data_IF_410094778332
#
_entry.id   IF_410094778332
#
_cell.length_a   1.000
_cell.length_b   1.000
_cell.length_c   1.000
_cell.angle_alpha   90.00
_cell.angle_beta   90.00
_cell.angle_gamma   90.00
#
_symmetry.space_group_name_H-M   'P 1'
#
loop_
_entity.id
_entity.type
_entity.pdbx_description
1 polymer ?
#
# COMPACT_ATOMS: atom_id res chain seq x y z
N UNK A 1 6.22 5.06 -6.02
CA UNK A 1 6.66 6.48 -6.91
C UNK A 1 7.60 6.98 -6.17
N UNK A 2 8.59 7.74 -6.74
CA UNK A 2 9.87 8.69 -5.72
C UNK A 2 8.97 10.17 -5.14
N UNK A 3 7.83 10.48 -5.57
CA UNK A 3 6.84 11.04 -4.91
C UNK A 3 6.13 10.64 -3.47
N UNK A 4 5.04 11.61 -3.26
CA UNK A 4 4.01 10.92 -2.02
C UNK A 4 2.49 11.08 -2.83
N UNK A 5 2.34 11.33 -3.88
CA UNK A 5 1.18 11.29 -4.22
C UNK A 5 0.32 10.08 -4.34
N UNK A 6 0.82 9.18 -4.60
CA UNK A 6 -0.11 7.89 -4.37
C UNK A 6 -0.60 7.66 -2.91
N UNK A 7 0.79 8.00 -1.88
CA UNK A 7 0.57 7.40 -0.70
C UNK A 7 -0.54 8.58 0.11
N UNK A 8 -0.54 9.82 -0.29
CA UNK A 8 -1.84 10.79 -0.26
C UNK A 8 -2.88 10.23 -0.55
N UNK A 9 -2.75 9.68 -1.49
CA UNK A 9 -4.81 8.91 -2.05
C UNK A 9 -4.97 7.65 -1.70
N UNK A 10 -3.57 7.31 -1.30
CA UNK A 10 -3.86 5.97 -0.23
C UNK A 10 -4.67 6.00 1.33
N UNK A 11 -3.97 7.38 1.98
CA UNK A 11 -4.71 7.67 2.66
C UNK A 11 -6.04 8.09 2.55
N UNK A 12 -6.11 8.35 1.53
CA UNK A 12 -7.60 9.53 1.63
C UNK A 12 -8.49 8.56 1.26
N UNK A 13 -8.58 7.40 0.67
CA UNK A 13 -8.76 5.93 1.07
C UNK A 13 -9.55 5.89 2.01
N UNK A 14 -8.52 5.30 3.11
CA UNK A 14 -8.59 4.86 4.20
C UNK A 14 -9.44 5.74 5.01
N UNK A 15 -9.35 7.07 4.81
CA UNK A 15 -10.57 8.08 5.67
C UNK A 15 -12.07 7.94 5.10
N UNK A 16 -12.27 7.57 3.96
CA UNK A 16 -13.45 7.53 3.43
C UNK A 16 -13.93 6.06 3.48
N UNK A 17 -13.09 5.54 3.70
CA UNK A 17 -13.68 4.00 4.00
C UNK A 17 -13.85 3.98 5.04
N UNK A 18 -13.20 4.32 6.50
CA UNK A 18 -13.44 4.76 8.12
C UNK A 18 -15.09 5.16 8.31
N UNK A 19 -15.56 6.79 7.69
CA UNK A 19 -17.03 7.41 7.70
C UNK A 19 -17.93 7.01 6.80
N UNK A 20 -17.19 5.59 5.54
CA UNK A 20 -18.39 4.78 5.58
C UNK A 20 -18.89 3.91 6.42
N UNK A 21 -17.95 3.00 6.96
CA UNK A 21 -17.86 2.15 7.85
C UNK A 21 -18.55 2.66 9.05
N UNK A 22 -18.28 4.02 9.59
CA UNK A 22 -18.73 4.76 11.03
C UNK A 22 -20.67 4.59 10.60
N UNK A 23 -20.87 5.68 9.52
CA UNK A 23 -22.10 5.77 8.71
C UNK A 23 -23.02 4.47 8.82
N UNK A 24 -22.43 3.17 8.40
CA UNK A 24 -23.46 2.12 8.19
C UNK A 24 -23.77 1.48 10.01
N UNK A 25 -22.75 1.84 10.81
CA UNK A 25 -23.16 1.24 12.15
C UNK A 25 -23.11 1.74 13.25
N UNK A 26 -23.71 2.77 12.84
CA UNK A 26 -24.11 3.95 14.00
C UNK A 26 -23.24 4.40 14.98
N UNK A 27 -22.29 3.52 15.07
CA UNK A 27 -21.16 3.77 16.34
C UNK A 27 -20.02 4.17 15.92
N UNK A 28 -20.17 5.36 16.70
CA UNK A 28 -19.10 6.77 16.88
C UNK A 28 -17.97 6.34 17.93
N UNK A 29 -17.08 5.44 17.45
CA UNK A 29 -15.86 4.75 17.82
C UNK A 29 -14.61 5.03 17.33
N UNK A 30 -13.87 5.64 17.84
CA UNK A 30 -12.44 5.86 16.92
C UNK A 30 -11.53 4.48 16.59
N UNK A 31 -11.85 4.70 15.44
CA UNK A 31 -11.17 3.28 14.47
C UNK A 31 -9.69 3.65 14.77
N UNK A 32 -9.13 2.65 15.31
CA UNK A 32 -7.53 2.42 15.44
C UNK A 32 -6.75 1.39 13.92
N UNK A 33 -5.80 2.10 13.39
CA UNK A 33 -5.94 1.49 12.13
C UNK A 33 -4.09 0.88 12.22
N UNK A 34 -3.81 -0.07 11.93
CA UNK A 34 -3.00 -1.22 12.30
C UNK A 34 -2.15 -1.79 11.32
N UNK A 35 -0.82 -2.09 11.20
CA UNK A 35 -0.63 -2.65 9.76
C UNK A 35 -1.74 -4.10 9.31
N UNK A 36 -1.72 -5.14 10.51
CA UNK A 36 -2.90 -6.30 10.52
C UNK A 36 -4.09 -5.99 9.94
N UNK A 37 -4.35 -4.35 10.31
CA UNK A 37 -6.00 -4.32 9.67
C UNK A 37 -5.98 -3.39 8.22
N UNK A 38 -5.14 -2.88 7.65
CA UNK A 38 -4.87 -2.28 6.94
C UNK A 38 -5.44 -2.90 5.10
N UNK A 39 -5.26 -4.34 5.50
CA UNK A 39 -5.81 -4.63 4.05
C UNK A 39 -7.61 -5.05 4.15
N UNK A 40 -8.28 -4.23 5.20
CA UNK A 40 -9.27 -4.26 5.35
C UNK A 40 -9.94 -2.98 4.58
N UNK A 41 -9.30 -2.11 4.54
CA UNK A 41 -9.24 -0.30 4.13
C UNK A 41 -9.19 -0.39 2.81
N UNK A 42 -7.87 -1.02 2.73
CA UNK A 42 -7.34 -0.64 1.34
C UNK A 42 -7.46 -1.83 0.04
N UNK A 43 -7.85 -3.66 0.75
CA UNK A 43 -7.92 -4.34 0.09
C UNK A 43 -6.06 -5.11 0.24
N UNK A 44 -6.31 -5.98 -0.53
CA UNK A 44 -5.15 -6.51 -1.42
C UNK A 44 -4.02 -5.81 -1.59
N UNK A 45 -2.88 -5.87 -0.76
CA UNK A 45 -1.24 -5.23 -1.41
C UNK A 45 -1.21 -5.01 -2.63
N UNK A 46 -0.92 -4.03 -3.05
CA UNK A 46 -0.87 -4.01 -4.81
C UNK A 46 1.12 -4.20 -4.72
N UNK A 47 1.78 -3.77 -4.07
CA UNK A 47 3.11 -4.38 -4.48
C UNK A 47 3.71 -5.00 -2.90
N UNK A 48 4.23 -6.31 -3.35
CA UNK A 48 4.66 -6.83 -2.55
C UNK A 48 6.09 -6.57 -2.88
N UNK A 49 6.89 -6.40 -1.99
CA UNK A 49 8.30 -6.02 -1.40
C UNK A 49 8.79 -7.48 -1.74
N UNK A 50 9.57 -7.70 -3.37
CA UNK A 50 10.34 -9.08 -3.39
C UNK A 50 11.94 -8.74 -2.36
N UNK A 51 11.51 -9.57 -1.57
CA UNK A 51 13.03 -9.73 -1.16
C UNK A 51 13.85 -9.92 -2.19
N UNK A 52 14.77 -9.17 -2.43
CA UNK A 52 15.63 -9.49 -3.83
C UNK A 52 15.56 -10.72 -3.95
N UNK A 53 15.87 -11.15 -5.50
CA UNK A 53 15.79 -12.48 -5.98
C UNK A 53 16.73 -12.96 -5.08
N UNK A 54 16.28 -14.37 -3.45
CA UNK A 54 17.89 -14.48 -3.02
C UNK A 54 18.44 -15.60 -3.41
N UNK A 55 17.67 -16.17 -4.44
CA UNK A 55 18.23 -17.34 -5.53
C UNK A 55 18.91 -16.95 -6.76
N UNK A 56 20.08 -17.20 -7.46
CA UNK A 56 21.24 -16.92 -8.77
C UNK A 56 19.93 -17.37 -9.73
N UNK A 57 19.91 -17.50 -10.53
CA UNK A 57 19.57 -18.15 -12.09
C UNK A 57 20.27 -17.61 -13.13
N UNK A 58 20.11 -18.85 -13.43
CA UNK A 58 21.38 -18.81 -15.07
C UNK A 58 21.00 -18.02 -16.17
N UNK A 59 21.13 -17.00 -16.74
CA UNK A 59 20.90 -15.79 -17.69
C UNK A 59 19.77 -14.65 -16.93
N UNK A 60 19.90 -14.78 -15.80
CA UNK A 60 19.19 -13.19 -15.47
C UNK A 60 20.60 -12.68 -14.66
N UNK A 61 20.17 -11.39 -14.68
CA UNK A 61 21.28 -10.17 -14.15
C UNK A 61 20.14 -9.24 -13.50
N UNK A 62 20.45 -8.89 -12.46
CA UNK A 62 20.04 -7.01 -11.67
C UNK A 62 20.74 -5.78 -12.10
N UNK A 63 19.98 -5.44 -13.43
CA UNK A 63 20.02 -4.46 -13.65
C UNK A 63 19.60 -3.02 -13.03
N UNK A 64 20.44 -1.63 -12.39
CA UNK A 64 19.87 -0.39 -12.31
C UNK A 64 19.08 0.33 -13.54
N UNK A 65 18.07 0.48 -13.35
CA UNK A 65 17.49 1.29 -15.05
C UNK A 65 16.73 2.90 -13.90
N UNK A 66 17.14 3.47 -14.61
CA UNK A 66 16.49 4.74 -13.73
C UNK A 66 15.33 5.34 -14.94
N UNK A 67 14.28 5.16 -14.07
CA UNK A 67 12.49 5.61 -14.93
C UNK A 67 11.92 7.17 -14.33
N UNK A 68 11.96 8.16 -14.98
CA UNK A 68 10.99 9.55 -14.19
C UNK A 68 10.31 9.12 -13.37
N UNK A 69 10.09 7.75 -12.41
CA UNK A 69 9.27 7.21 -11.69
C UNK A 69 9.79 7.09 -10.43
N UNK A 70 11.34 6.80 -10.68
CA UNK A 70 12.02 6.15 -9.91
C UNK A 70 13.48 5.54 -10.38
N UNK A 71 14.64 5.29 -10.12
CA UNK A 71 15.54 3.65 -10.73
C UNK A 71 15.11 2.25 -10.39
#
# INVERSE_FOLDING_TARGET
>A
EAGVRSLEREIGKVFRKVVTQQAKNAKKRVTVITPKNIPKFLGVAKYHHLEAEKEDEVGITTGLGVTPSGG
#
